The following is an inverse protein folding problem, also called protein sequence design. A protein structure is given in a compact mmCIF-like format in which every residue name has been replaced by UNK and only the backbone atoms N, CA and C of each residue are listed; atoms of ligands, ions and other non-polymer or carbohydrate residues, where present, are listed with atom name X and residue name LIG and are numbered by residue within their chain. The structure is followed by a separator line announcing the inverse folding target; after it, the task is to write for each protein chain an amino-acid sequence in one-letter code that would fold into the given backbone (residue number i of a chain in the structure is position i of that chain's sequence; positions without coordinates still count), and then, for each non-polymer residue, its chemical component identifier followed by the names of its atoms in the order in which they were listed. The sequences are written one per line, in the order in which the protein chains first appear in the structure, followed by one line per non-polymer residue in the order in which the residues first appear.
data_IF_881058162690
#
_entry.id   IF_881058162690
#
_cell.length_a   1.000
_cell.length_b   1.000
_cell.length_c   1.000
_cell.angle_alpha   90.00
_cell.angle_beta   90.00
_cell.angle_gamma   90.00
#
_symmetry.space_group_name_H-M   'P 1'
#
loop_
_entity.id
_entity.type
_entity.pdbx_description
1 polymer ?
#
# COMPACT_ATOMS: atom_id res chain seq x y z
N UNK A 1 -5.61 25.12 -3.17
CA UNK A 1 -4.78 24.35 -2.80
C UNK A 1 -3.71 24.03 -3.39
N UNK A 2 -2.41 23.83 -3.71
CA UNK A 2 -1.61 23.18 -3.89
C UNK A 2 -0.90 21.78 -3.43
N UNK A 3 -1.53 20.17 -3.93
CA UNK A 3 -1.33 19.13 -4.01
C UNK A 3 0.11 19.12 -3.31
N UNK A 4 0.19 18.34 -1.95
CA UNK A 4 1.82 18.11 -1.69
C UNK A 4 1.80 16.77 -2.31
N UNK A 5 3.11 16.49 -2.86
CA UNK A 5 3.60 15.02 -3.28
C UNK A 5 4.46 14.73 -2.54
N UNK A 6 4.52 13.30 -1.36
CA UNK A 6 5.33 12.53 -1.28
C UNK A 6 6.09 11.45 -1.40
N UNK A 7 7.37 11.59 -1.97
CA UNK A 7 7.93 10.47 -2.82
C UNK A 7 8.95 9.72 -2.11
N UNK A 8 8.65 8.40 -2.06
CA UNK A 8 9.19 7.05 -1.41
C UNK A 8 9.94 6.24 -1.97
N UNK A 9 11.46 6.36 -2.16
CA UNK A 9 11.90 5.38 -2.58
C UNK A 9 12.24 4.08 -2.46
N UNK A 10 11.56 2.42 -2.76
CA UNK A 10 11.36 0.89 -2.12
C UNK A 10 12.53 0.56 -2.31
N UNK A 11 13.90 0.67 -2.93
CA UNK A 11 15.01 0.24 -3.17
C UNK A 11 14.98 -0.60 -1.66
N UNK A 12 15.68 -1.47 -1.48
CA UNK A 12 16.01 -1.98 -0.26
C UNK A 12 15.19 -2.16 0.82
N UNK A 13 14.34 -1.85 0.49
CA UNK A 13 13.40 -1.28 1.74
C UNK A 13 12.33 -2.48 2.01
N UNK A 14 11.86 -3.05 3.11
CA UNK A 14 10.77 -4.16 2.96
C UNK A 14 9.20 -3.18 3.08
N UNK A 15 8.61 -4.36 2.81
CA UNK A 15 7.21 -3.89 2.53
C UNK A 15 6.58 -3.04 3.45
N UNK A 16 6.66 -3.55 4.18
CA UNK A 16 5.73 -3.15 6.07
C UNK A 16 6.20 -1.57 6.65
N UNK A 17 7.90 -1.31 6.20
CA UNK A 17 8.25 0.19 6.18
C UNK A 17 8.17 1.02 5.44
N UNK A 18 8.23 0.63 3.90
CA UNK A 18 7.62 1.55 2.78
C UNK A 18 5.88 1.74 3.26
N UNK A 19 4.76 1.18 3.76
CA UNK A 19 3.71 1.03 4.04
C UNK A 19 3.40 2.10 4.99
N UNK A 20 3.93 1.97 5.77
CA UNK A 20 3.89 2.80 7.33
C UNK A 20 3.97 3.98 6.94
N UNK A 21 4.94 4.38 6.30
CA UNK A 21 5.92 5.85 5.79
C UNK A 21 4.74 6.18 4.94
N UNK A 22 3.87 5.64 3.92
CA UNK A 22 2.95 5.86 3.21
C UNK A 22 1.68 6.11 3.63
N UNK A 23 1.27 4.93 4.76
CA UNK A 23 0.25 5.50 5.12
C UNK A 23 0.48 7.05 6.04
N UNK A 24 1.16 7.01 7.01
CA UNK A 24 1.36 8.42 7.51
C UNK A 24 1.07 9.74 6.54
N UNK A 25 2.24 9.76 5.48
CA UNK A 25 2.04 10.47 4.40
C UNK A 25 0.44 11.04 3.96
N UNK A 26 -0.24 9.73 4.02
CA UNK A 26 -1.48 9.55 2.87
C UNK A 26 -2.68 10.38 4.17
N UNK A 27 -2.77 10.48 5.44
CA UNK A 27 -3.33 10.38 6.69
C UNK A 27 -2.98 11.61 7.23
N UNK A 28 -2.30 12.32 6.46
CA UNK A 28 -1.50 13.81 6.33
C UNK A 28 -1.07 14.36 8.16
N UNK A 29 -0.77 13.07 8.67
CA UNK A 29 0.53 13.27 9.58
C UNK A 29 1.57 14.30 9.36
N UNK A 30 2.25 14.42 8.57
CA UNK A 30 3.79 14.75 8.17
C UNK A 30 3.38 15.89 8.05
N UNK A 31 2.02 16.93 8.43
CA UNK A 31 1.56 18.38 8.16
C UNK A 31 1.40 18.58 9.57
N UNK A 32 1.92 19.74 10.15
CA UNK A 32 1.09 20.49 10.95
C UNK A 32 -0.15 21.07 11.41
N UNK A 33 -0.79 20.81 10.19
CA UNK A 33 -2.29 21.08 10.06
C UNK A 33 -3.12 19.44 9.94
N UNK A 34 -2.60 18.68 10.80
CA UNK A 34 -3.17 17.44 10.10
C UNK A 34 -4.20 17.45 11.43
N UNK A 35 -5.34 17.36 10.62
CA UNK A 35 -7.12 17.05 11.14
C UNK A 35 -7.47 15.80 10.66
N UNK A 36 -7.62 14.89 11.97
CA UNK A 36 -8.55 13.23 11.63
C UNK A 36 -9.64 13.46 10.41
N UNK A 37 -10.21 13.97 10.69
CA UNK A 37 -11.96 14.10 10.01
C UNK A 37 -11.73 14.77 9.05
N UNK A 38 -10.57 15.30 8.24
CA UNK A 38 -10.54 15.91 6.88
C UNK A 38 -9.56 15.39 6.35
N UNK A 39 -9.52 15.23 4.39
CA UNK A 39 -8.91 14.72 3.76
C UNK A 39 -7.93 15.55 3.51
N UNK A 40 -6.27 14.66 3.61
CA UNK A 40 -5.64 15.69 3.43
C UNK A 40 -5.27 15.84 1.74
N UNK A 41 -4.92 16.76 1.34
CA UNK A 41 -4.54 17.29 -0.12
C UNK A 41 -2.96 16.36 -0.44
N UNK A 42 -2.18 15.40 -0.28
CA UNK A 42 -0.86 14.79 -0.10
C UNK A 42 -1.55 13.45 -0.98
N UNK A 43 -0.77 13.68 -2.23
CA UNK A 43 -0.50 12.53 -3.18
C UNK A 43 0.33 11.62 -2.67
N UNK A 44 0.55 10.65 -2.62
CA UNK A 44 2.02 9.48 -2.23
C UNK A 44 2.69 8.90 -3.48
N UNK A 45 3.87 9.03 -3.88
CA UNK A 45 4.30 8.52 -4.85
C UNK A 45 5.50 7.22 -4.49
N UNK A 46 5.26 5.95 -4.77
CA UNK A 46 6.17 4.89 -4.09
C UNK A 46 6.93 4.14 -5.56
N UNK A 47 8.63 4.04 -6.11
CA UNK A 47 8.96 4.29 -6.76
C UNK A 47 9.95 3.15 -6.51
N UNK A 48 10.42 2.16 -7.23
CA UNK A 48 11.24 1.29 -7.65
C UNK A 48 10.77 0.07 -6.71
N UNK A 49 9.50 -0.19 -7.10
CA UNK A 49 8.44 -1.25 -6.20
C UNK A 49 9.22 -2.72 -6.38
N UNK A 50 10.01 -3.11 -7.35
CA UNK A 50 10.55 -3.79 -8.35
C UNK A 50 11.79 -4.49 -7.39
N UNK A 51 12.20 -3.80 -6.85
CA UNK A 51 13.77 -3.41 -5.92
C UNK A 51 13.56 -3.99 -4.47
N UNK A 52 12.34 -3.89 -4.04
CA UNK A 52 11.65 -4.22 -2.31
C UNK A 52 12.64 -5.24 -1.98
N UNK A 53 12.93 -5.04 -0.86
CA UNK A 53 13.69 -6.77 -0.26
C UNK A 53 12.03 -6.96 0.07
N UNK A 54 12.44 -8.21 -0.57
CA UNK A 54 11.87 -9.92 0.51
C UNK A 54 12.40 -10.94 0.59
N UNK A 55 12.70 -11.42 1.74
CA UNK A 55 13.41 -12.45 1.87
C UNK A 55 12.64 -13.89 1.47
N UNK A 56 12.96 -14.94 0.79
CA UNK A 56 12.46 -15.96 -0.15
C UNK A 56 11.89 -16.83 0.31
N UNK A 57 11.41 -16.94 1.94
CA UNK A 57 10.77 -17.73 2.49
C UNK A 57 9.41 -16.58 2.27
N UNK A 58 9.28 -15.44 2.66
CA UNK A 58 8.30 -14.84 2.58
C UNK A 58 7.47 -14.85 1.59
N UNK A 59 8.05 -14.77 0.14
CA UNK A 59 7.79 -15.45 -1.05
C UNK A 59 6.71 -16.37 -1.50
N UNK A 60 7.24 -17.19 -0.91
CA UNK A 60 6.85 -18.67 -0.74
C UNK A 60 5.93 -19.36 0.03
N UNK A 61 5.79 -18.15 1.39
CA UNK A 61 4.87 -18.75 2.60
C UNK A 61 3.83 -17.96 2.66
N UNK A 62 4.19 -16.46 2.66
CA UNK A 62 2.71 -15.38 2.45
C UNK A 62 1.84 -15.49 2.24
N UNK A 63 0.29 -15.89 2.51
CA UNK A 63 -0.29 -16.28 1.76
C UNK A 63 -1.77 -14.84 1.60
N UNK A 64 -1.92 -14.47 0.70
CA UNK A 64 -3.21 -13.53 0.49
C UNK A 64 -4.27 -14.10 0.35
N UNK A 65 -5.30 -14.15 1.32
CA UNK A 65 -6.80 -14.82 1.37
C UNK A 65 -7.59 -14.34 0.27
N UNK A 66 -8.47 -14.18 -0.73
CA UNK A 66 -9.76 -13.53 -1.00
C UNK A 66 -10.86 -14.11 -0.97
N UNK A 67 -12.28 -13.69 -0.51
CA UNK A 67 -13.67 -14.74 -0.68
C UNK A 67 -14.40 -13.81 -0.57
N UNK A 68 -15.08 -14.17 -2.28
CA UNK A 68 -16.06 -13.87 -2.66
C UNK A 68 -17.17 -13.68 -1.94
N UNK A 69 -17.49 -14.30 -0.72
CA UNK A 69 -18.90 -14.82 -0.58
C UNK A 69 -19.80 -15.65 -1.27
N UNK A 70 -19.43 -16.25 -1.67
CA UNK A 70 -20.13 -17.48 -2.83
C UNK A 70 -19.55 -18.82 -2.42
N UNK A 71 -20.27 -19.59 -2.19
CA UNK A 71 -20.07 -21.57 -2.90
C UNK A 71 -18.29 -21.42 -3.45
N UNK A 72 -16.97 -22.04 -2.67
CA UNK A 72 -16.32 -22.38 -3.60
C UNK A 72 -15.01 -20.89 -3.94
N UNK A 73 -15.73 -19.83 -3.52
CA UNK A 73 -14.96 -18.57 -3.88
C UNK A 73 -13.94 -18.08 -2.86
N UNK A 74 -13.58 -18.82 -2.26
CA UNK A 74 -12.19 -18.74 -1.49
C UNK A 74 -11.08 -18.96 -2.31
N UNK A 75 -10.13 -17.49 -2.31
CA UNK A 75 -8.68 -17.95 -3.45
C UNK A 75 -7.46 -17.56 -2.21
N UNK A 76 -6.75 -18.40 -2.30
CA UNK A 76 -5.74 -18.01 -2.23
C UNK A 76 -4.43 -18.15 -2.88
N UNK A 77 -3.61 -16.82 -2.40
CA UNK A 77 -2.31 -16.66 -3.45
C UNK A 77 -1.21 -16.67 -2.60
N UNK A 78 0.11 -17.20 -3.18
CA UNK A 78 1.46 -16.54 -2.24
C UNK A 78 1.89 -14.93 -2.79
N UNK A 79 2.76 -14.77 -2.62
CA UNK A 79 3.63 -13.08 -2.48
C UNK A 79 4.07 -13.55 -4.26
N UNK A 80 5.25 -14.63 -4.38
CA UNK A 80 5.79 -14.94 -5.60
C UNK A 80 4.47 -14.77 -6.70
N UNK A 81 3.79 -15.19 -6.87
CA UNK A 81 2.54 -15.65 -7.47
C UNK A 81 1.37 -13.94 -7.50
N UNK A 82 1.23 -13.17 -6.56
CA UNK A 82 0.42 -11.77 -6.73
C UNK A 82 1.82 -11.12 -7.59
N UNK A 83 2.93 -11.43 -7.20
CA UNK A 83 3.87 -10.18 -8.07
C UNK A 83 4.32 -10.79 -9.57
N UNK A 84 4.15 -11.60 -9.73
CA UNK A 84 3.50 -12.29 -10.96
C UNK A 84 2.72 -12.22 -12.29
N UNK A 85 1.27 -11.96 -11.67
CA UNK A 85 0.12 -11.52 -11.95
C UNK A 85 -0.21 -9.77 -11.76
N UNK A 86 0.27 -9.16 -10.47
CA UNK A 86 -0.37 -7.85 -10.17
C UNK A 86 0.96 -7.20 -10.30
N UNK A 87 2.37 -7.30 -10.77
CA UNK A 87 3.30 -6.62 -10.31
C UNK A 87 3.65 -6.42 -9.17
N UNK A 88 5.27 -6.17 -9.02
CA UNK A 88 5.35 -5.72 -7.08
C UNK A 88 4.87 -4.92 -6.57
N UNK A 89 4.13 -3.67 -7.43
CA UNK A 89 3.56 -2.75 -7.02
C UNK A 89 2.19 -2.93 -5.59
N UNK A 90 1.66 -4.41 -6.00
CA UNK A 90 0.19 -4.64 -5.30
C UNK A 90 0.15 -4.79 -3.75
N UNK A 91 1.41 -5.72 -3.60
CA UNK A 91 2.20 -5.74 -2.11
C UNK A 91 2.38 -4.68 -1.35
N UNK A 92 2.84 -3.81 -2.05
CA UNK A 92 2.58 -2.18 -1.14
C UNK A 92 0.68 -1.87 -0.89
N UNK A 93 0.56 -1.67 -2.17
CA UNK A 93 -0.94 -1.18 -1.61
C UNK A 93 -1.72 -1.98 -0.79
N UNK A 94 -1.83 -3.27 -1.18
CA UNK A 94 -2.70 -3.90 -0.30
C UNK A 94 -2.01 -3.75 1.39
N UNK A 95 -0.97 -3.82 1.60
CA UNK A 95 -0.66 -3.30 2.99
C UNK A 95 -0.81 -1.87 3.41
N UNK A 96 -0.63 -0.86 2.70
CA UNK A 96 -0.95 0.40 2.56
C UNK A 96 -2.79 0.33 2.97
N UNK A 97 -3.35 0.35 2.32
CA UNK A 97 -4.68 -0.48 2.53
C UNK A 97 -5.37 -0.52 3.91
N UNK A 98 -4.58 -1.81 4.48
CA UNK A 98 -4.68 -2.51 5.65
C UNK A 98 -4.35 -1.26 7.07
N UNK A 99 -3.26 -0.56 6.74
CA UNK A 99 -2.56 0.15 7.67
C UNK A 99 -3.37 1.32 7.80
N UNK A 100 -4.18 1.99 6.99
CA UNK A 100 -5.31 2.99 6.83
C UNK A 100 -6.69 3.14 7.40
N UNK A 101 -7.39 3.59 8.11
CA UNK A 101 -8.10 3.73 8.90
C UNK A 101 -9.21 3.41 7.93
N UNK A 102 -10.33 2.04 8.42
CA UNK A 102 -11.22 1.99 7.41
C UNK A 102 -13.05 3.27 7.85
N UNK A 103 -12.56 4.32 6.89
CA UNK A 103 -13.57 5.02 7.29
C UNK A 103 -13.88 5.57 5.49
N UNK A 104 -15.22 6.43 5.58
CA UNK A 104 -15.28 6.94 4.55
C UNK A 104 -14.08 7.66 3.69
N UNK A 105 -13.27 8.05 4.24
CA UNK A 105 -12.09 8.61 3.36
C UNK A 105 -11.53 7.62 3.13
N UNK A 106 -11.66 6.48 3.37
CA UNK A 106 -10.44 5.32 2.99
C UNK A 106 -10.01 5.44 1.22
N UNK A 107 -11.51 5.04 0.68
CA UNK A 107 -11.22 4.60 -0.88
C UNK A 107 -10.18 5.98 -1.39
N UNK A 108 -10.65 7.12 -1.09
CA UNK A 108 -10.05 8.86 -1.32
C UNK A 108 -8.78 9.06 -0.80
N UNK A 109 -8.05 8.50 0.23
CA UNK A 109 -6.73 7.92 0.36
C UNK A 109 -6.21 7.12 -0.61
N UNK A 110 -6.71 6.48 -0.71
CA UNK A 110 -5.81 4.98 -1.80
C UNK A 110 -6.00 5.99 -2.88
N UNK A 111 -6.69 6.35 -3.18
CA UNK A 111 -6.80 7.08 -4.97
C UNK A 111 -5.45 8.00 -4.95
N UNK A 112 -4.93 8.28 -3.71
CA UNK A 112 -3.84 9.41 -3.66
C UNK A 112 -2.24 8.69 -4.20
N UNK A 113 -2.62 7.19 -3.64
CA UNK A 113 -0.98 6.98 -3.75
C UNK A 113 -0.92 6.20 -5.30
N UNK A 114 -0.04 6.27 -5.71
CA UNK A 114 0.53 6.35 -6.83
C UNK A 114 2.06 4.91 -6.81
N UNK A 115 1.50 4.14 -7.29
CA UNK A 115 2.88 3.17 -7.12
C UNK A 115 3.28 2.84 -8.48
N UNK A 116 4.57 2.74 -8.64
CA UNK A 116 5.57 2.55 -9.80
C UNK A 116 6.57 1.30 -9.50
N UNK A 117 6.55 0.61 -10.38
CA UNK A 117 7.88 -0.30 -10.58
C UNK A 117 8.91 -0.05 -10.57
#
# INVERSE_FOLDING_TARGET
MATKTYTIDAAGKTIGRIASEAAKALMGKTSADYTPNILSDVKVMVNNCSKIYTRERKRQQKVYTNYSGYPGGLKKETLANLNARKGHGQAVVVAVSRMIPRNTMHTARMKNLIVNA
#
